data_IF_710287989031
#
_entry.id   IF_710287989031
#
_cell.length_a   1.000
_cell.length_b   1.000
_cell.length_c   1.000
_cell.angle_alpha   90.00
_cell.angle_beta   90.00
_cell.angle_gamma   90.00
#
_symmetry.space_group_name_H-M   'P 1'
#
loop_
_entity.id
_entity.type
_entity.pdbx_description
1 polymer ?
#
# COMPACT_ATOMS: atom_id res chain seq x y z
N UNK A 1 -50.87 -38.33 33.08
CA UNK A 1 -50.83 -37.44 31.74
C UNK A 1 -49.70 -36.77 32.08
N UNK A 2 -48.53 -36.84 31.36
CA UNK A 2 -47.46 -36.41 31.58
C UNK A 2 -46.68 -35.64 30.52
N UNK A 3 -46.98 -34.35 30.55
CA UNK A 3 -46.77 -33.59 29.42
C UNK A 3 -45.18 -33.08 29.53
N UNK A 4 -44.89 -34.10 28.37
CA UNK A 4 -42.55 -33.69 27.55
C UNK A 4 -43.13 -32.30 27.55
N UNK A 5 -42.36 -31.64 27.99
CA UNK A 5 -41.58 -29.93 27.51
C UNK A 5 -41.12 -30.48 26.31
N UNK A 6 -40.99 -29.73 25.01
CA UNK A 6 -39.98 -29.93 23.83
C UNK A 6 -39.35 -28.81 23.89
N UNK A 7 -38.20 -29.18 24.66
CA UNK A 7 -36.98 -28.28 24.05
C UNK A 7 -36.72 -28.07 23.07
N UNK A 8 -37.56 -27.06 22.74
CA UNK A 8 -36.53 -26.69 21.36
C UNK A 8 -35.32 -25.93 21.22
N UNK A 9 -33.90 -26.91 20.90
CA UNK A 9 -33.05 -26.68 20.30
C UNK A 9 -32.92 -25.76 19.54
N UNK A 10 -33.11 -24.26 19.87
CA UNK A 10 -32.70 -23.23 18.97
C UNK A 10 -31.11 -23.87 18.96
N UNK A 11 -30.66 -24.06 17.45
CA UNK A 11 -29.44 -24.33 17.12
C UNK A 11 -29.48 -22.67 16.55
N UNK A 12 -28.89 -21.96 17.68
CA UNK A 12 -27.93 -20.55 17.45
C UNK A 12 -27.27 -20.54 16.15
N UNK A 13 -27.15 -20.53 14.75
CA UNK A 13 -26.24 -20.38 13.71
C UNK A 13 -25.29 -18.70 13.86
N UNK A 14 -24.90 -19.50 15.15
CA UNK A 14 -23.50 -18.26 15.33
C UNK A 14 -22.74 -18.21 13.62
N UNK A 15 -23.21 -16.96 13.43
CA UNK A 15 -22.35 -16.08 12.42
C UNK A 15 -20.97 -16.46 12.28
N UNK A 16 -20.62 -17.39 11.98
CA UNK A 16 -18.35 -16.85 11.53
C UNK A 16 -18.14 -15.43 11.00
N UNK A 17 -17.99 -14.98 12.19
CA UNK A 17 -17.71 -13.57 12.19
C UNK A 17 -16.34 -13.34 11.35
N UNK A 18 -16.05 -13.51 10.33
CA UNK A 18 -14.55 -12.86 9.79
C UNK A 18 -13.78 -11.79 9.48
N UNK A 19 -14.57 -10.92 10.34
CA UNK A 19 -14.30 -9.52 10.48
C UNK A 19 -15.06 -8.08 9.37
N UNK A 20 -15.18 -7.37 8.93
CA UNK A 20 -15.33 -6.15 9.01
C UNK A 20 -16.15 -6.49 7.20
N UNK A 21 -17.44 -6.93 6.79
CA UNK A 21 -17.86 -7.36 5.84
C UNK A 21 -17.45 -6.19 4.71
N UNK A 22 -17.42 -5.15 4.54
CA UNK A 22 -17.51 -4.21 4.02
C UNK A 22 -16.14 -4.08 3.24
N UNK A 23 -15.15 -4.22 4.25
CA UNK A 23 -13.83 -4.10 3.84
C UNK A 23 -13.36 -5.67 2.95
N UNK A 24 -13.59 -6.69 3.62
CA UNK A 24 -13.52 -7.88 2.49
C UNK A 24 -14.43 -7.63 1.35
N UNK A 25 -15.37 -7.03 0.72
CA UNK A 25 -15.83 -6.89 0.03
C UNK A 25 -15.33 -5.48 -0.72
N UNK A 26 -15.08 -4.88 -0.71
CA UNK A 26 -14.29 -3.99 -1.24
C UNK A 26 -12.66 -4.39 -1.78
N UNK A 27 -11.96 -5.24 -0.78
CA UNK A 27 -11.01 -5.87 -1.17
C UNK A 27 -11.45 -6.88 -3.07
N UNK A 28 -12.34 -7.76 -2.34
CA UNK A 28 -12.58 -8.60 -3.46
C UNK A 28 -12.81 -8.48 -4.67
N UNK A 29 -13.32 -7.16 -4.90
CA UNK A 29 -14.21 -5.93 -5.88
C UNK A 29 -12.50 -5.29 -6.70
N UNK A 30 -11.77 -5.32 -5.48
CA UNK A 30 -10.42 -4.42 -5.74
C UNK A 30 -9.42 -5.44 -6.14
N UNK A 31 -9.48 -6.42 -6.23
CA UNK A 31 -8.65 -7.68 -6.59
C UNK A 31 -9.50 -7.84 -7.88
N UNK A 32 -10.54 -8.41 -7.80
CA UNK A 32 -11.26 -8.87 -8.85
C UNK A 32 -10.94 -8.08 -10.35
N UNK A 33 -11.14 -6.73 -10.17
CA UNK A 33 -11.18 -5.30 -11.25
C UNK A 33 -9.70 -5.64 -11.26
N UNK A 34 -8.68 -5.62 -10.65
CA UNK A 34 -7.25 -5.43 -10.96
C UNK A 34 -6.68 -6.27 -11.49
N UNK A 35 -7.57 -7.78 -11.61
CA UNK A 35 -6.95 -8.98 -12.35
C UNK A 35 -7.52 -8.87 -13.99
N UNK A 36 -8.83 -7.93 -13.96
CA UNK A 36 -9.20 -7.85 -15.40
C UNK A 36 -8.31 -6.65 -16.22
N UNK A 37 -7.93 -5.76 -15.91
CA UNK A 37 -6.98 -4.02 -15.96
C UNK A 37 -5.58 -4.64 -16.10
N UNK A 38 -5.25 -5.77 -15.13
CA UNK A 38 -3.91 -5.65 -15.55
C UNK A 38 -3.49 -7.07 -16.12
N UNK A 39 -4.38 -7.77 -17.14
CA UNK A 39 -4.73 -8.50 -17.67
C UNK A 39 -4.55 -7.81 -18.97
N UNK A 40 -5.43 -7.04 -19.52
CA UNK A 40 -5.94 -6.26 -20.29
C UNK A 40 -4.49 -5.44 -20.50
N UNK A 41 -4.06 -4.93 -19.55
CA UNK A 41 -2.86 -4.01 -19.72
C UNK A 41 -1.33 -4.87 -20.05
N UNK A 42 -1.66 -6.13 -19.94
CA UNK A 42 -0.20 -6.80 -20.04
C UNK A 42 -0.76 -7.52 -21.54
N UNK A 43 -1.51 -7.73 -21.91
CA UNK A 43 -1.48 -8.83 -23.22
C UNK A 43 -0.89 -9.10 -24.27
N UNK A 44 -0.52 -7.94 -24.96
CA UNK A 44 0.52 -7.19 -25.73
C UNK A 44 1.89 -7.92 -25.73
N UNK A 45 2.70 -7.13 -24.24
CA UNK A 45 3.17 -7.57 -23.88
C UNK A 45 3.62 -8.87 -23.60
N UNK A 46 3.47 -9.46 -22.89
CA UNK A 46 2.88 -11.08 -22.44
C UNK A 46 3.71 -11.55 -23.67
N UNK A 47 2.49 -11.64 -24.73
CA UNK A 47 2.22 -12.13 -26.24
C UNK A 47 4.23 -11.95 -27.09
N UNK A 48 4.42 -10.72 -27.24
CA UNK A 48 5.36 -10.69 -27.57
C UNK A 48 6.80 -10.98 -26.82
N UNK A 49 6.94 -11.11 -25.80
CA UNK A 49 8.23 -11.60 -24.69
C UNK A 49 8.19 -12.92 -24.61
N UNK A 50 7.13 -13.16 -24.27
CA UNK A 50 7.11 -14.87 -23.79
C UNK A 50 5.87 -16.06 -25.19
N UNK A 51 5.31 -15.11 -26.14
CA UNK A 51 4.59 -16.29 -26.84
C UNK A 51 3.27 -16.37 -26.49
N UNK A 52 3.43 -15.98 -24.81
CA UNK A 52 1.63 -16.68 -24.28
C UNK A 52 1.01 -15.39 -23.75
N UNK A 53 0.00 -14.75 -24.45
CA UNK A 53 -0.84 -13.52 -24.15
C UNK A 53 -1.05 -13.98 -22.48
N UNK A 54 -1.37 -14.62 -22.25
CA UNK A 54 -1.77 -15.03 -20.78
C UNK A 54 -0.68 -15.46 -19.63
N UNK A 55 0.61 -14.76 -19.84
CA UNK A 55 1.76 -15.32 -18.83
C UNK A 55 1.85 -14.39 -17.73
N UNK A 56 1.64 -12.98 -17.81
CA UNK A 56 1.37 -12.16 -16.71
C UNK A 56 -0.08 -12.40 -15.68
N UNK A 57 -0.74 -12.88 -16.00
CA UNK A 57 -2.14 -13.03 -15.37
C UNK A 57 -2.03 -14.71 -15.02
N UNK A 58 -1.34 -15.51 -15.59
CA UNK A 58 -0.92 -17.10 -14.55
C UNK A 58 -0.37 -16.88 -13.56
N UNK A 59 0.78 -16.09 -13.69
CA UNK A 59 1.76 -15.01 -12.98
C UNK A 59 0.86 -14.73 -11.67
N UNK A 60 0.26 -13.57 -12.25
CA UNK A 60 -0.39 -13.25 -11.02
C UNK A 60 -1.45 -14.08 -10.20
N UNK A 61 -2.48 -14.65 -10.85
CA UNK A 61 -2.96 -15.69 -9.86
C UNK A 61 -2.34 -16.84 -8.53
N UNK A 62 -0.43 -16.96 -9.38
CA UNK A 62 0.09 -17.73 -8.28
C UNK A 62 0.40 -17.10 -7.83
N UNK A 63 0.76 -15.53 -7.06
CA UNK A 63 0.65 -14.80 -6.11
C UNK A 63 -0.24 -14.47 -5.54
N UNK A 64 -1.85 -14.36 -6.16
CA UNK A 64 -2.89 -14.31 -5.41
C UNK A 64 -3.33 -15.27 -4.69
N UNK A 65 -2.79 -17.01 -5.04
CA UNK A 65 -2.74 -17.85 -4.26
C UNK A 65 -2.01 -17.82 -3.23
N UNK A 66 -0.70 -17.50 -3.41
CA UNK A 66 0.96 -17.64 -2.32
C UNK A 66 0.07 -16.68 -1.17
N UNK A 67 -0.47 -15.20 -1.85
CA UNK A 67 -0.80 -14.83 -1.23
C UNK A 67 -2.12 -14.81 0.26
N UNK A 68 -2.94 -15.50 -0.53
CA UNK A 68 -4.11 -16.18 0.10
C UNK A 68 -3.28 -16.96 1.30
N UNK A 69 -3.03 -18.06 1.14
CA UNK A 69 -2.14 -19.02 1.97
C UNK A 69 -1.40 -18.44 3.00
N UNK A 70 -0.85 -16.81 2.84
CA UNK A 70 -0.05 -16.26 4.10
C UNK A 70 -0.73 -15.50 4.78
N UNK A 71 -1.78 -14.67 3.76
CA UNK A 71 -2.65 -13.73 4.75
C UNK A 71 -3.82 -14.90 5.51
N UNK A 72 -3.47 -15.94 5.12
CA UNK A 72 -4.74 -17.22 6.53
C UNK A 72 -3.63 -17.34 7.61
N UNK A 73 -2.06 -17.72 7.44
CA UNK A 73 -1.36 -17.40 8.39
C UNK A 73 -1.51 -16.85 9.01
N UNK A 74 -0.96 -15.75 9.16
CA UNK A 74 -1.10 -13.87 9.47
C UNK A 74 -2.49 -13.80 10.04
N UNK A 75 -3.29 -14.13 9.58
CA UNK A 75 -4.56 -13.64 10.17
C UNK A 75 -5.09 -15.18 11.60
N UNK A 76 -4.48 -16.25 11.72
CA UNK A 76 -4.25 -17.35 12.51
C UNK A 76 -3.67 -16.50 14.26
N UNK A 77 -2.35 -15.47 13.41
CA UNK A 77 -1.71 -15.17 14.54
C UNK A 77 -2.19 -14.36 15.67
N UNK A 78 -2.12 -14.60 16.95
CA UNK A 78 -3.08 -13.37 17.35
C UNK A 78 -2.16 -11.95 17.66
N UNK A 79 -2.81 -10.90 17.49
CA UNK A 79 -2.29 -9.54 18.01
C UNK A 79 -1.22 -9.57 18.71
N UNK A 80 -1.09 -10.15 19.68
CA UNK A 80 0.11 -10.03 20.96
C UNK A 80 1.22 -10.15 20.25
N UNK A 81 1.59 -11.09 19.54
CA UNK A 81 2.39 -11.74 18.57
C UNK A 81 2.82 -10.86 17.93
N UNK A 82 2.15 -10.28 17.54
CA UNK A 82 2.64 -8.66 16.18
C UNK A 82 3.42 -7.95 17.05
N UNK A 83 2.94 -7.43 18.69
CA UNK A 83 3.55 -6.53 19.56
C UNK A 83 5.09 -6.74 19.97
N UNK A 84 4.53 -8.17 20.68
CA UNK A 84 6.28 -8.91 21.61
C UNK A 84 7.06 -9.08 20.42
N UNK A 85 6.88 -9.26 18.96
CA UNK A 85 7.74 -9.43 18.32
C UNK A 85 7.88 -7.96 17.36
N UNK A 86 7.81 -6.91 17.59
CA UNK A 86 8.31 -5.67 16.90
C UNK A 86 9.11 -5.34 16.59
N UNK A 87 10.13 -5.21 17.79
CA UNK A 87 11.58 -5.09 17.67
C UNK A 87 12.42 -6.24 16.55
N UNK A 88 11.79 -7.47 16.66
CA UNK A 88 12.44 -8.42 16.09
C UNK A 88 11.90 -7.79 14.28
N UNK A 89 10.73 -7.67 14.31
CA UNK A 89 10.31 -7.44 12.51
C UNK A 89 10.70 -5.99 12.47
N UNK A 90 11.11 -5.02 13.43
CA UNK A 90 12.29 -3.68 12.67
C UNK A 90 12.98 -4.55 12.22
N UNK A 91 14.09 -5.09 13.39
CA UNK A 91 15.33 -5.74 12.40
C UNK A 91 14.94 -6.66 11.33
N UNK A 92 14.32 -7.34 11.08
CA UNK A 92 14.79 -8.31 9.96
C UNK A 92 14.02 -7.42 8.75
N UNK A 93 13.08 -5.90 8.72
CA UNK A 93 13.16 -4.81 8.03
C UNK A 93 14.56 -4.54 7.36
N UNK A 94 15.01 -4.32 8.39
CA UNK A 94 16.62 -3.64 8.43
C UNK A 94 17.63 -4.60 7.74
N UNK A 95 17.24 -5.73 8.11
CA UNK A 95 18.39 -6.60 7.29
C UNK A 95 17.71 -6.83 5.97
N UNK A 96 16.75 -7.17 6.00
CA UNK A 96 15.85 -7.21 3.76
C UNK A 96 16.16 -6.09 3.36
N UNK A 97 16.19 -4.89 3.88
CA UNK A 97 16.46 -3.75 3.18
C UNK A 97 18.06 -3.96 3.13
N UNK A 98 18.94 -4.29 3.89
CA UNK A 98 20.49 -4.52 3.97
C UNK A 98 21.27 -5.60 2.97
N UNK A 99 20.72 -6.49 3.11
CA UNK A 99 20.68 -7.75 2.02
C UNK A 99 20.24 -7.37 0.45
N UNK A 100 19.75 -6.57 -0.01
CA UNK A 100 19.42 -5.84 -1.40
C UNK A 100 20.45 -5.21 -1.81
N UNK A 101 21.24 -4.60 -0.67
CA UNK A 101 22.39 -3.18 -1.16
C UNK A 101 24.03 -4.47 -1.01
N UNK A 102 23.88 -5.95 -1.02
CA UNK A 102 24.83 -7.20 -1.21
C UNK A 102 24.88 -7.14 -2.35
N UNK A 103 26.20 -6.96 -2.85
CA UNK A 103 26.62 -6.97 -4.35
C UNK A 103 26.37 -8.56 -4.50
N UNK A 104 25.50 -9.39 -5.91
CA UNK A 104 24.82 -10.82 -5.79
C UNK A 104 23.59 -10.90 -4.94
N UNK A 105 23.23 -10.75 -4.22
CA UNK A 105 22.09 -10.80 -3.66
C UNK A 105 20.82 -10.00 -4.69
N UNK A 106 20.99 -8.39 -4.36
CA UNK A 106 20.34 -7.49 -5.14
C UNK A 106 20.34 -7.61 -6.52
N UNK A 107 19.07 -7.49 -7.29
CA UNK A 107 18.82 -7.33 -8.59
C UNK A 107 18.86 -6.05 -8.93
N UNK A 108 19.34 -5.85 -9.78
CA UNK A 108 19.10 -4.27 -10.41
C UNK A 108 18.16 -4.12 -11.51
N UNK A 109 16.99 -3.37 -11.40
CA UNK A 109 15.80 -3.40 -12.66
C UNK A 109 15.75 -1.98 -12.43
N UNK A 110 15.86 -1.55 -14.04
CA UNK A 110 15.82 0.29 -13.94
C UNK A 110 16.67 1.13 -13.38
N UNK A 111 17.83 0.90 -13.02
CA UNK A 111 19.10 1.42 -12.95
C UNK A 111 19.01 1.53 -10.90
N UNK A 112 17.93 0.62 -10.75
CA UNK A 112 17.95 0.65 -8.81
C UNK A 112 17.77 -0.82 -8.35
N UNK A 113 18.37 -1.10 -7.38
CA UNK A 113 18.75 -2.07 -7.14
C UNK A 113 17.68 -2.66 -5.58
N UNK A 114 16.32 -3.22 -6.05
CA UNK A 114 15.24 -3.18 -5.09
C UNK A 114 14.53 -4.39 -4.48
N UNK A 115 15.24 -5.42 -5.33
CA UNK A 115 14.59 -6.98 -5.80
C UNK A 115 15.74 -7.59 -5.17
N UNK A 116 15.25 -9.00 -4.13
CA UNK A 116 16.10 -10.21 -4.02
C UNK A 116 15.47 -11.05 -5.00
N UNK A 117 15.95 -12.05 -6.02
CA UNK A 117 15.93 -13.05 -6.35
C UNK A 117 15.87 -14.46 -5.32
N UNK A 118 14.18 -14.82 -5.60
CA UNK A 118 14.18 -16.09 -4.40
C UNK A 118 14.15 -17.23 -5.65
N UNK A 119 14.23 -17.37 -7.03
CA UNK A 119 14.33 -18.23 -7.92
C UNK A 119 13.16 -17.95 -8.56
N UNK A 120 12.24 -18.38 -7.78
CA UNK A 120 10.71 -18.61 -8.72
C UNK A 120 9.90 -17.36 -8.67
N UNK A 121 10.26 -16.50 -7.49
CA UNK A 121 9.86 -15.17 -7.42
C UNK A 121 11.21 -14.38 -7.19
N UNK A 122 10.83 -12.93 -7.44
CA UNK A 122 11.63 -11.54 -7.34
C UNK A 122 10.54 -11.29 -5.99
N UNK A 123 11.27 -10.98 -4.66
CA UNK A 123 11.17 -9.96 -3.55
C UNK A 123 11.33 -8.65 -3.64
N UNK A 124 10.41 -7.83 -3.35
CA UNK A 124 11.03 -6.29 -3.33
C UNK A 124 10.93 -6.18 -1.61
N UNK A 125 12.29 -5.50 -1.61
CA UNK A 125 12.57 -5.72 0.06
C UNK A 125 10.95 -4.53 0.93
N UNK A 126 11.24 -3.47 0.33
CA UNK A 126 10.61 -2.00 0.47
C UNK A 126 8.93 -2.67 0.73
N UNK A 127 8.42 -3.79 0.25
CA UNK A 127 7.61 -4.09 0.94
C UNK A 127 6.87 -4.77 2.15
N UNK A 128 7.58 -6.07 2.12
CA UNK A 128 7.58 -6.58 3.84
C UNK A 128 8.07 -5.52 4.98
N UNK A 129 9.17 -4.42 4.15
CA UNK A 129 9.65 -3.29 4.91
C UNK A 129 8.72 -2.48 5.83
N UNK A 130 7.81 -1.70 5.07
CA UNK A 130 6.99 -0.76 5.49
C UNK A 130 5.52 -1.49 6.45
N UNK A 131 5.57 -2.76 6.31
CA UNK A 131 4.49 -3.35 7.15
C UNK A 131 5.33 -3.51 8.40
N UNK A 132 6.65 -3.93 8.53
CA UNK A 132 7.60 -4.38 9.62
C UNK A 132 7.60 -2.97 10.63
N UNK A 133 8.14 -2.02 9.86
CA UNK A 133 8.08 -0.69 10.31
C UNK A 133 6.77 0.10 11.14
N UNK A 134 5.63 -0.33 10.27
CA UNK A 134 4.61 0.18 10.91
C UNK A 134 4.05 -0.95 12.40
N UNK A 135 4.26 -2.02 12.27
CA UNK A 135 4.20 -2.68 13.31
C UNK A 135 4.96 -2.14 14.44
N UNK A 136 6.26 -1.93 14.20
CA UNK A 136 7.28 -1.46 15.11
C UNK A 136 6.89 0.04 15.80
N UNK A 137 6.33 0.85 14.86
CA UNK A 137 5.72 2.35 15.67
C UNK A 137 4.71 2.41 16.13
N UNK A 138 3.51 1.39 15.96
CA UNK A 138 2.25 1.07 15.98
C UNK A 138 2.72 0.37 18.09
N UNK A 139 3.60 -0.76 18.10
CA UNK A 139 3.75 -0.91 19.21
C UNK A 139 4.84 0.16 20.34
N UNK A 140 5.36 0.68 19.34
CA UNK A 140 6.08 1.71 20.50
C UNK A 140 5.37 2.91 20.55
N UNK A 141 4.30 3.19 19.68
CA UNK A 141 3.53 4.22 20.27
C UNK A 141 2.13 3.98 21.25
N UNK A 142 2.06 2.30 21.06
CA UNK A 142 1.01 2.11 22.24
C UNK A 142 1.97 2.14 23.55
N UNK A 143 3.11 1.62 23.96
CA UNK A 143 3.78 1.33 25.13
C UNK A 143 3.89 2.66 25.51
N UNK A 144 4.14 3.41 25.07
CA UNK A 144 5.00 5.25 25.02
C UNK A 144 4.11 6.09 24.87
N UNK A 145 2.94 5.94 25.25
CA UNK A 145 1.48 6.91 24.21
C UNK A 145 2.28 8.23 25.25
N UNK A 146 2.60 8.00 26.48
CA UNK A 146 2.28 9.91 27.15
C UNK A 146 3.70 10.13 27.11
N UNK A 147 4.72 9.36 27.11
CA UNK A 147 6.05 9.94 26.72
C UNK A 147 6.17 10.72 25.26
N UNK A 148 5.43 9.79 24.67
CA UNK A 148 5.48 10.24 22.86
C UNK A 148 4.92 11.64 22.95
N UNK A 149 3.78 11.72 23.39
CA UNK A 149 2.77 13.10 23.24
C UNK A 149 3.37 14.54 24.49
N UNK A 150 4.28 13.99 25.95
CA UNK A 150 5.18 14.84 26.86
C UNK A 150 6.19 15.32 25.90
N UNK A 151 7.18 14.79 25.58
CA UNK A 151 8.43 15.40 25.66
C UNK A 151 9.42 15.01 24.26
N UNK A 152 9.68 15.86 24.42
CA UNK A 152 10.77 15.97 22.61
C UNK A 152 11.49 14.37 22.69
N UNK A 153 12.32 13.99 23.68
CA UNK A 153 13.15 12.50 23.55
C UNK A 153 11.83 11.62 23.16
N UNK A 154 10.51 11.28 23.49
CA UNK A 154 9.35 10.61 23.45
C UNK A 154 9.34 10.43 21.82
N UNK A 155 8.84 12.04 21.26
CA UNK A 155 8.85 11.97 19.73
C UNK A 155 9.88 11.65 19.04
N UNK A 156 11.33 11.86 19.35
CA UNK A 156 12.51 11.72 18.62
C UNK A 156 12.62 10.23 18.82
N UNK A 157 12.82 9.59 19.50
CA UNK A 157 12.99 7.98 19.55
C UNK A 157 12.52 7.29 18.35
N UNK A 158 10.97 7.41 18.31
CA UNK A 158 10.77 6.38 17.17
C UNK A 158 11.26 7.10 16.03
N UNK A 159 11.37 8.08 15.16
CA UNK A 159 12.15 8.62 14.44
C UNK A 159 13.99 8.16 14.09
N UNK A 160 14.14 8.21 15.28
CA UNK A 160 15.91 7.30 15.40
C UNK A 160 15.56 6.04 14.57
N UNK A 161 14.71 5.43 15.31
CA UNK A 161 14.88 4.18 14.89
C UNK A 161 14.50 3.72 13.57
N UNK A 162 13.24 4.37 12.99
CA UNK A 162 13.04 4.42 11.76
C UNK A 162 13.81 4.83 10.66
N UNK A 163 14.78 6.07 11.24
CA UNK A 163 16.02 6.45 10.02
C UNK A 163 16.82 5.70 9.15
N UNK A 164 17.47 4.28 10.21
CA UNK A 164 17.77 3.60 9.15
C UNK A 164 17.47 2.51 8.25
N UNK A 165 15.86 2.53 8.35
CA UNK A 165 15.23 2.20 7.48
C UNK A 165 15.24 2.80 5.88
N UNK A 166 15.02 3.90 6.56
CA UNK A 166 14.82 5.08 5.70
C UNK A 166 16.32 5.37 4.96
N UNK A 167 17.10 5.94 5.93
CA UNK A 167 18.34 5.69 4.74
C UNK A 167 18.94 4.50 3.82
N UNK A 168 18.02 3.33 4.50
CA UNK A 168 18.68 2.61 3.45
C UNK A 168 17.49 2.18 2.38
N UNK A 169 16.29 2.74 2.04
CA UNK A 169 15.56 2.60 0.95
C UNK A 169 16.25 3.89 0.35
N UNK A 170 16.51 4.84 1.15
CA UNK A 170 17.70 5.98 0.10
C UNK A 170 18.40 5.86 -0.87
N UNK A 171 19.63 4.27 -0.13
CA UNK A 171 20.43 3.77 -1.00
C UNK A 171 20.18 3.04 -2.02
N UNK A 172 18.57 1.98 -2.08
CA UNK A 172 18.10 1.89 -3.05
C UNK A 172 17.78 2.14 -4.25
N UNK A 173 18.01 3.80 -4.32
CA UNK A 173 16.89 4.87 -5.05
C UNK A 173 15.21 4.44 -4.69
N UNK A 174 14.88 3.93 -3.74
CA UNK A 174 13.30 3.74 -3.65
C UNK A 174 12.68 4.81 -3.17
N UNK A 175 12.40 6.39 -3.58
CA UNK A 175 12.22 7.13 -2.99
C UNK A 175 10.24 6.91 -2.79
N UNK A 176 9.93 5.98 -3.42
CA UNK A 176 8.28 5.91 -3.52
C UNK A 176 8.25 5.34 -2.25
N UNK A 177 8.58 4.02 -2.20
CA UNK A 177 8.52 3.77 -0.59
C UNK A 177 8.98 4.19 0.91
N UNK A 178 9.82 5.64 0.69
CA UNK A 178 10.24 6.41 1.62
C UNK A 178 8.96 7.04 2.34
N UNK A 179 8.39 7.85 0.92
CA UNK A 179 7.38 8.45 0.85
C UNK A 179 5.69 8.29 1.70
N UNK A 180 5.81 7.06 1.45
CA UNK A 180 5.08 6.33 1.89
C UNK A 180 4.86 6.04 3.11
N UNK A 181 6.01 5.26 3.88
CA UNK A 181 6.28 5.04 4.55
C UNK A 181 6.54 6.74 5.97
N UNK A 182 7.04 7.30 5.32
CA UNK A 182 7.13 8.49 5.91
C UNK A 182 5.99 9.32 6.43
N UNK A 183 5.04 9.48 5.27
CA UNK A 183 3.65 9.48 5.26
C UNK A 183 2.89 8.65 6.28
N UNK A 184 2.92 7.23 6.64
CA UNK A 184 1.93 6.59 7.22
C UNK A 184 2.69 7.05 8.82
N UNK A 185 4.06 6.97 8.98
CA UNK A 185 5.02 6.96 10.37
C UNK A 185 4.08 8.68 11.24
N UNK A 186 4.30 9.77 9.98
CA UNK A 186 3.75 11.08 10.62
C UNK A 186 2.68 11.23 10.55
N UNK A 187 1.75 10.37 10.21
CA UNK A 187 0.38 10.09 10.35
C UNK A 187 -0.42 9.63 11.38
N UNK A 188 0.82 8.36 11.91
CA UNK A 188 0.57 7.25 13.22
C UNK A 188 0.67 8.99 14.01
N UNK A 189 1.70 9.00 14.11
CA UNK A 189 2.34 9.94 15.23
C UNK A 189 1.13 11.22 15.35
N UNK A 190 0.65 12.16 14.31
CA UNK A 190 0.02 13.07 14.46
C UNK A 190 -1.80 12.41 15.18
N UNK A 191 -2.02 10.92 14.36
CA UNK A 191 -3.25 10.47 15.15
C UNK A 191 -3.10 9.86 16.72
N UNK A 192 -1.65 9.74 17.33
CA UNK A 192 -1.45 9.34 18.39
C UNK A 192 -1.18 10.52 19.09
N UNK A 193 -1.49 12.01 18.50
CA UNK A 193 -1.68 12.99 19.40
C UNK A 193 -1.01 13.80 19.84
N UNK A 194 0.56 14.14 19.31
CA UNK A 194 1.90 14.59 19.24
C UNK A 194 1.14 15.58 18.94
N UNK A 195 2.55 17.03 20.12
CA UNK A 195 1.76 18.27 19.61
C UNK A 195 1.79 18.69 18.39
N UNK A 196 0.71 19.46 17.92
CA UNK A 196 0.65 20.26 16.41
C UNK A 196 2.30 20.99 15.92
N UNK A 197 2.81 21.42 16.80
CA UNK A 197 4.15 22.12 16.76
C UNK A 197 5.54 21.32 16.43
N UNK A 198 5.02 19.98 16.77
CA UNK A 198 6.40 18.80 16.67
C UNK A 198 6.10 18.29 15.08
N UNK A 199 4.82 18.13 15.30
CA UNK A 199 4.46 17.62 13.79
C UNK A 199 4.71 18.78 12.42
N UNK A 200 4.28 19.79 12.72
CA UNK A 200 4.99 20.82 11.79
C UNK A 200 6.58 21.24 11.47
N UNK A 201 7.17 20.89 12.51
CA UNK A 201 8.51 20.95 12.76
C UNK A 201 9.03 19.85 12.15
N UNK A 202 8.52 18.78 12.08
CA UNK A 202 8.46 17.49 11.67
C UNK A 202 8.43 17.25 9.96
N UNK A 203 7.48 18.01 9.43
CA UNK A 203 7.02 17.91 8.02
C UNK A 203 7.87 19.19 7.84
N UNK A 204 8.51 20.28 8.38
CA UNK A 204 9.31 21.25 7.49
C UNK A 204 10.58 20.37 7.48
N UNK A 205 11.21 20.17 8.58
CA UNK A 205 12.41 19.36 8.09
C UNK A 205 12.55 18.09 6.91
N UNK A 206 11.41 17.28 6.96
CA UNK A 206 11.66 16.21 6.29
C UNK A 206 11.33 17.06 4.78
N UNK A 207 10.23 17.92 4.37
CA UNK A 207 10.06 18.82 3.27
C UNK A 207 11.85 19.80 2.67
N UNK A 208 12.37 19.96 3.89
CA UNK A 208 13.91 21.46 2.96
C UNK A 208 14.55 19.40 3.10
N UNK A 209 14.72 18.28 3.60
CA UNK A 209 15.11 17.01 3.65
C UNK A 209 15.11 16.57 2.27
N UNK A 210 13.71 16.19 1.87
CA UNK A 210 13.18 16.26 0.32
C UNK A 210 13.88 17.27 -1.31
N UNK A 211 14.14 18.85 -0.57
CA UNK A 211 14.05 19.45 -1.22
C UNK A 211 16.14 19.66 -1.41
N UNK A 212 16.82 19.12 -0.48
CA UNK A 212 17.91 19.10 -0.62
C UNK A 212 18.46 17.75 -1.09
N UNK A 213 17.67 16.41 -1.07
CA UNK A 213 17.78 15.79 -1.76
C UNK A 213 17.46 15.69 -3.38
N UNK A 214 16.50 16.34 -4.13
CA UNK A 214 16.49 16.97 -5.03
C UNK A 214 17.67 17.98 -5.51
N UNK A 215 17.77 19.35 -5.16
CA UNK A 215 19.51 19.70 -5.23
C UNK A 215 20.04 18.89 -5.74
N UNK A 216 20.59 17.98 -4.82
CA UNK A 216 21.89 17.21 -4.80
C UNK A 216 22.00 16.18 -6.00
N UNK A 217 21.28 16.26 -6.97
CA UNK A 217 21.81 15.18 -8.37
C UNK A 217 20.55 15.98 -9.61
N UNK A 218 21.45 16.28 -10.55
CA UNK A 218 21.04 17.21 -11.67
C UNK A 218 19.79 15.83 -12.59
N UNK A 219 20.06 14.42 -12.42
CA UNK A 219 18.94 13.83 -12.99
C UNK A 219 17.89 14.43 -12.12
N UNK A 220 17.50 14.54 -11.00
CA UNK A 220 16.38 14.95 -10.21
C UNK A 220 15.49 16.05 -10.31
N UNK A 221 16.77 16.95 -10.62
CA UNK A 221 16.44 18.47 -10.94
C UNK A 221 15.56 18.24 -12.57
N UNK A 222 16.31 17.69 -13.00
CA UNK A 222 15.65 17.29 -14.78
C UNK A 222 14.33 17.08 -14.73
N UNK A 223 13.84 16.04 -13.81
CA UNK A 223 12.20 15.32 -13.59
C UNK A 223 11.63 16.33 -12.97
N UNK A 224 12.03 17.17 -11.74
CA UNK A 224 10.84 17.97 -11.51
C UNK A 224 10.83 19.02 -12.33
N UNK A 225 11.82 19.82 -13.69
CA UNK A 225 12.02 21.03 -14.21
C UNK A 225 10.64 20.34 -15.66
N UNK A 226 11.39 18.48 -15.95
CA UNK A 226 10.30 18.17 -17.10
C UNK A 226 8.84 18.03 -16.41
N UNK A 227 8.68 18.02 -15.16
CA UNK A 227 7.27 17.84 -14.62
C UNK A 227 6.25 19.39 -14.32
N UNK A 228 7.49 20.07 -13.72
CA UNK A 228 6.95 21.46 -14.00
C UNK A 228 6.59 22.29 -15.59
N UNK A 229 7.25 21.87 -16.22
CA UNK A 229 7.21 22.09 -18.04
C UNK A 229 5.60 21.52 -18.27
N UNK A 230 5.41 20.10 -18.04
CA UNK A 230 4.53 19.10 -18.81
C UNK A 230 2.82 20.04 -17.70
N UNK A 231 3.28 20.65 -16.31
CA UNK A 231 2.21 21.39 -16.28
C UNK A 231 1.71 22.52 -17.05
N UNK A 232 2.74 23.29 -17.76
CA UNK A 232 2.07 24.60 -18.38
C UNK A 232 1.96 24.08 -19.84
N UNK A 233 2.86 22.87 -20.32
CA UNK A 233 2.73 22.77 -21.54
C UNK A 233 2.63 20.84 -22.02
N UNK A 234 1.81 19.70 -21.52
CA UNK A 234 2.31 18.71 -21.81
C UNK A 234 2.94 17.89 -23.00
N UNK A 235 3.15 18.82 -24.21
CA UNK A 235 3.02 18.39 -25.53
C UNK A 235 4.43 18.61 -25.77
N UNK A 236 5.21 19.82 -24.91
CA UNK A 236 5.64 20.22 -25.11
C UNK A 236 7.08 19.35 -25.97
N UNK A 237 8.15 19.46 -26.75
CA UNK A 237 9.39 18.26 -27.15
C UNK A 237 9.94 17.41 -26.01
N UNK A 238 10.54 18.77 -25.20
CA UNK A 238 11.98 18.63 -23.90
C UNK A 238 10.58 17.40 -23.08
N UNK A 239 9.63 17.24 -22.69
CA UNK A 239 8.72 16.54 -22.29
C UNK A 239 8.54 15.49 -22.93
N UNK A 240 7.87 15.14 -24.12
CA UNK A 240 7.41 14.31 -24.97
C UNK A 240 8.65 12.93 -25.39
N UNK A 241 9.89 13.92 -25.38
CA UNK A 241 10.89 13.13 -26.10
C UNK A 241 12.02 13.23 -24.64
N UNK A 242 11.86 13.68 -23.57
CA UNK A 242 12.70 13.21 -22.27
C UNK A 242 12.25 12.51 -21.39
N UNK A 243 12.49 13.11 -20.23
CA UNK A 243 12.52 12.87 -18.78
C UNK A 243 10.85 12.11 -18.25
N UNK A 244 9.79 13.24 -19.40
CA UNK A 244 8.34 13.88 -19.01
C UNK A 244 7.51 12.37 -20.02
N UNK A 245 8.36 11.88 -20.84
CA UNK A 245 7.88 10.62 -21.89
C UNK A 245 6.80 10.30 -21.51
N UNK A 246 7.01 9.43 -20.24
CA UNK A 246 5.57 8.63 -19.74
C UNK A 246 4.34 9.31 -18.54
N UNK A 247 4.71 10.64 -17.91
CA UNK A 247 3.68 11.48 -17.88
C UNK A 247 2.81 11.78 -19.56
N UNK A 248 3.23 12.36 -20.42
CA UNK A 248 3.08 12.76 -21.30
C UNK A 248 1.72 11.74 -22.16
N UNK A 249 2.51 10.53 -22.37
CA UNK A 249 1.91 9.49 -22.73
C UNK A 249 0.67 8.80 -21.98
N UNK A 250 0.62 9.08 -20.23
CA UNK A 250 -0.44 9.31 -19.21
C UNK A 250 -1.33 9.78 -19.73
N UNK A 251 -1.14 11.51 -19.69
CA UNK A 251 -1.91 12.27 -20.28
C UNK A 251 -2.33 12.08 -21.59
N UNK A 252 -2.22 11.50 -22.18
CA UNK A 252 -3.10 10.77 -23.98
C UNK A 252 -3.66 10.15 -23.35
N UNK A 253 -3.60 8.89 -22.28
CA UNK A 253 -4.39 7.71 -22.35
C UNK A 253 -5.82 8.72 -21.83
N UNK A 254 -5.64 9.44 -20.49
CA UNK A 254 -6.62 9.77 -20.10
C UNK A 254 -7.10 10.91 -20.97
N UNK A 255 -7.11 11.81 -21.76
CA UNK A 255 -7.57 12.82 -22.95
C UNK A 255 -8.37 11.62 -24.38
N UNK A 256 -7.95 10.24 -24.22
CA UNK A 256 -8.24 9.70 -25.03
C UNK A 256 -9.63 8.63 -24.53
N UNK A 257 -9.18 8.37 -23.18
CA UNK A 257 -10.57 7.65 -22.39
C UNK A 257 -11.62 8.43 -22.66
N UNK A 258 -11.50 9.78 -22.81
CA UNK A 258 -12.77 10.49 -22.10
C UNK A 258 -13.55 10.33 -21.15
N UNK A 259 -14.93 9.99 -21.52
CA UNK A 259 -15.86 9.99 -19.70
C UNK A 259 -15.81 8.41 -19.47
N UNK A 260 -15.97 7.30 -21.35
CA UNK A 260 -16.75 6.06 -21.09
C UNK A 260 -15.88 5.34 -21.48
N UNK A 261 -14.36 5.67 -22.19
CA UNK A 261 -13.52 4.70 -21.95
C UNK A 261 -13.37 4.07 -23.88
N UNK A 262 -12.61 4.13 -24.47
CA UNK A 262 -12.72 3.42 -25.77
C UNK A 262 -12.94 2.00 -25.69
N UNK A 263 -13.41 1.30 -24.96
CA UNK A 263 -13.68 -0.02 -24.67
C UNK A 263 -12.57 -1.01 -24.21
N UNK A 264 -12.69 -1.73 -23.84
CA UNK A 264 -11.85 -2.68 -22.70
C UNK A 264 -11.25 -3.61 -23.67
N UNK A 265 -9.13 -3.68 -23.81
CA UNK A 265 -8.77 -4.48 -24.81
C UNK A 265 -8.31 -3.03 -25.56
N UNK A 266 -9.22 -1.96 -26.05
CA UNK A 266 -8.65 -0.90 -27.18
C UNK A 266 -8.04 0.10 -26.93
N UNK A 267 -6.69 -0.01 -25.77
CA UNK A 267 -5.86 0.81 -25.40
C UNK A 267 -4.79 0.98 -26.27
N UNK A 268 -4.46 2.15 -27.03
CA UNK A 268 -3.57 2.06 -27.84
C UNK A 268 -2.26 2.54 -27.11
N UNK A 269 -2.13 3.03 -25.59
CA UNK A 269 -0.91 3.60 -25.08
C UNK A 269 -0.20 2.15 -24.58
N UNK A 270 -0.93 0.95 -24.51
CA UNK A 270 -0.51 -0.23 -23.90
C UNK A 270 0.11 -0.98 -25.17
N UNK A 271 0.14 -0.74 -25.99
CA UNK A 271 0.91 -1.13 -27.40
C UNK A 271 2.61 -0.15 -27.25
N UNK A 272 3.18 -0.26 -26.27
CA UNK A 272 4.32 -0.47 -26.10
C UNK A 272 4.53 1.58 -26.47
N UNK A 273 3.44 2.65 -26.26
CA UNK A 273 3.65 3.62 -26.05
C UNK A 273 3.72 4.19 -24.87
N UNK A 274 3.33 3.20 -23.33
CA UNK A 274 3.54 4.06 -22.61
C UNK A 274 4.30 2.46 -21.83
N UNK A 275 5.79 2.53 -21.34
CA UNK A 275 6.62 2.10 -20.34
C UNK A 275 5.95 1.69 -19.23
N UNK A 276 6.13 0.50 -18.74
CA UNK A 276 5.00 0.09 -17.23
C UNK A 276 3.67 0.07 -17.10
N UNK A 277 3.18 0.49 -18.33
CA UNK A 277 1.49 0.43 -18.22
C UNK A 277 0.89 -0.54 -17.70
N UNK A 278 1.02 -1.83 -17.24
CA UNK A 278 0.98 -2.63 -16.83
C UNK A 278 1.55 -2.97 -15.00
N UNK A 279 2.07 -1.99 -14.91
CA UNK A 279 3.11 -2.20 -13.44
C UNK A 279 2.37 -0.56 -12.72
N UNK A 280 3.22 0.52 -13.08
CA UNK A 280 2.92 1.69 -12.18
C UNK A 280 2.01 2.85 -13.28
N UNK A 281 1.24 2.31 -14.18
CA UNK A 281 0.50 3.09 -15.08
C UNK A 281 -0.62 2.51 -15.08
N UNK A 282 -0.95 1.59 -14.94
CA UNK A 282 -2.18 0.28 -15.20
C UNK A 282 -3.94 1.39 -14.58
N UNK A 283 -3.59 2.36 -14.13
CA UNK A 283 -4.67 3.49 -13.69
C UNK A 283 -4.49 4.00 -14.84
N UNK A 284 -3.55 4.84 -16.07
CA UNK A 284 -3.64 5.42 -16.97
C UNK A 284 -4.32 4.33 -18.23
N UNK A 285 -4.10 3.32 -17.82
CA UNK A 285 -4.68 2.42 -18.71
C UNK A 285 -6.29 1.95 -19.20
N UNK A 286 -6.56 2.21 -17.53
CA UNK A 286 -8.05 2.08 -16.89
C UNK A 286 -8.49 3.13 -17.37
N UNK A 287 -8.12 4.43 -17.26
CA UNK A 287 -8.74 5.51 -17.62
C UNK A 287 -9.15 5.44 -19.42
N UNK A 288 -8.20 5.25 -20.03
CA UNK A 288 -8.42 4.76 -21.24
C UNK A 288 -9.09 4.11 -22.16
N UNK A 289 -9.25 2.70 -21.41
CA UNK A 289 -9.87 1.85 -21.54
C UNK A 289 -11.39 1.84 -20.89
N UNK A 290 -11.96 2.20 -20.01
CA UNK A 290 -13.04 2.59 -19.44
C UNK A 290 -13.20 4.06 -18.97
N UNK A 291 -12.59 4.70 -19.53
CA UNK A 291 -12.99 6.35 -19.51
C UNK A 291 -12.76 6.28 -17.47
N UNK A 292 -13.12 8.69 -17.54
CA UNK A 292 -13.26 8.67 -16.40
C UNK A 292 -13.94 8.22 -15.44
N UNK A 293 -15.06 8.10 -15.93
CA UNK A 293 -16.44 7.62 -15.25
C UNK A 293 -15.59 6.22 -14.00
N UNK A 294 -14.81 5.36 -14.93
CA UNK A 294 -14.62 4.07 -14.30
C UNK A 294 -13.16 4.26 -13.10
N UNK A 295 -12.34 5.04 -13.39
CA UNK A 295 -11.38 5.87 -12.61
C UNK A 295 -11.83 6.28 -11.65
N UNK A 296 -12.69 7.27 -11.30
CA UNK A 296 -13.72 7.60 -10.28
C UNK A 296 -14.19 6.43 -9.17
N UNK A 297 -14.95 5.62 -10.09
CA UNK A 297 -15.63 4.49 -9.31
C UNK A 297 -14.66 3.61 -8.48
N UNK A 298 -13.50 3.62 -8.98
CA UNK A 298 -11.97 2.82 -8.72
C UNK A 298 -11.28 3.70 -7.44
N UNK A 299 -11.48 4.86 -7.53
CA UNK A 299 -11.25 6.18 -6.42
C UNK A 299 -12.21 5.58 -5.27
N UNK A 300 -13.29 5.83 -5.58
CA UNK A 300 -14.92 5.74 -4.71
C UNK A 300 -13.89 4.26 -4.00
N UNK A 301 -13.88 2.96 -4.37
CA UNK A 301 -13.86 1.90 -3.99
C UNK A 301 -12.70 1.75 -3.00
N UNK A 302 -11.76 2.82 -3.40
CA UNK A 302 -10.30 2.70 -2.48
C UNK A 302 -10.66 3.68 -1.54
N UNK A 303 -11.55 4.26 -1.78
CA UNK A 303 -12.02 5.58 -0.49
C UNK A 303 -12.72 4.62 0.72
N UNK A 304 -13.66 3.57 0.02
CA UNK A 304 -14.61 2.63 0.98
C UNK A 304 -13.35 2.00 2.11
N UNK A 305 -12.89 1.62 0.86
CA UNK A 305 -11.50 0.55 1.54
C UNK A 305 -10.65 0.81 2.96
N UNK A 306 -10.12 2.48 2.40
CA UNK A 306 -9.50 3.35 3.87
C UNK A 306 -10.56 3.41 4.97
N UNK A 307 -11.47 4.11 4.15
CA UNK A 307 -12.35 4.48 5.27
C UNK A 307 -12.40 3.09 6.47
N UNK A 308 -12.93 1.87 5.60
CA UNK A 308 -13.85 1.29 6.59
C UNK A 308 -12.34 0.54 7.76
N UNK A 309 -10.56 1.07 7.22
CA UNK A 309 -9.16 0.63 8.07
C UNK A 309 -9.48 1.63 8.92
N UNK A 310 -10.20 2.66 8.89
CA UNK A 310 -9.40 3.94 9.68
C UNK A 310 -10.71 4.08 10.44
N UNK A 311 -12.12 3.47 10.44
CA UNK A 311 -13.15 2.65 11.35
C UNK A 311 -12.92 2.00 12.29
N UNK A 312 -12.04 0.66 11.41
CA UNK A 312 -11.47 -0.51 12.75
C UNK A 312 -10.91 0.05 13.51
N UNK A 313 -9.61 1.05 13.21
CA UNK A 313 -8.63 1.49 13.73
C UNK A 313 -9.50 2.18 15.26
N UNK A 314 -10.34 3.30 14.82
CA UNK A 314 -11.04 4.30 15.39
C UNK A 314 -11.73 3.25 16.87
N UNK A 315 -13.10 2.29 16.16
CA UNK A 315 -13.43 1.37 17.02
C UNK A 315 -11.97 1.02 17.97
N UNK A 316 -10.78 0.48 18.19
CA UNK A 316 -9.83 -0.21 19.08
C UNK A 316 -9.09 1.08 19.93
N UNK A 317 -9.53 2.52 19.39
CA UNK A 317 -8.81 3.75 19.87
C UNK A 317 -10.29 3.86 21.22
N UNK A 318 -11.18 4.38 20.97
CA UNK A 318 -12.43 4.46 21.63
C UNK A 318 -12.64 3.17 23.08
N UNK A 319 -11.64 1.93 22.43
CA UNK A 319 -11.54 1.18 23.54
C UNK A 319 -10.92 0.74 24.67
N UNK A 320 -9.40 1.73 24.29
CA UNK A 320 -8.20 1.77 24.97
C UNK A 320 -7.42 1.29 24.56
N UNK A 321 -7.83 0.13 23.56
CA UNK A 321 -6.75 -0.48 22.63
C UNK A 321 -5.70 0.10 21.62
N UNK A 322 -4.93 0.89 22.14
CA UNK A 322 -4.02 1.13 21.52
C UNK A 322 -3.24 0.85 19.87
N UNK A 323 -2.55 -0.43 20.56
CA UNK A 323 -1.69 -1.08 19.58
C UNK A 323 -2.47 -1.41 18.55
N UNK A 324 -3.81 -2.51 18.16
CA UNK A 324 -4.81 -2.62 17.35
C UNK A 324 -5.28 -1.05 16.58
N UNK A 325 -5.18 -0.09 17.21
CA UNK A 325 -5.76 0.98 16.88
C UNK A 325 -4.65 1.66 15.93
N UNK A 326 -3.76 2.03 16.26
CA UNK A 326 -2.06 2.47 16.05
C UNK A 326 -2.12 1.93 14.83
N UNK A 327 -1.92 0.19 14.43
CA UNK A 327 -1.59 -0.54 13.52
C UNK A 327 -2.56 -0.74 12.15
N UNK A 328 -3.67 -0.74 12.77
CA UNK A 328 -4.79 -0.13 11.64
C UNK A 328 -4.58 1.51 10.89
N UNK A 329 -4.46 1.70 11.97
CA UNK A 329 -4.12 3.29 11.26
C UNK A 329 -2.90 3.27 10.24
N UNK A 330 -1.94 2.58 10.65
CA UNK A 330 -0.63 2.76 9.78
C UNK A 330 -0.61 1.90 8.55
N UNK A 331 -1.49 1.05 8.68
CA UNK A 331 -1.79 0.01 7.54
C UNK A 331 -2.81 0.91 6.31
N UNK A 332 -3.64 1.35 7.02
CA UNK A 332 -4.51 2.35 6.36
C UNK A 332 -3.61 3.34 5.50
N UNK A 333 -2.82 4.11 6.19
CA UNK A 333 -1.93 5.16 5.79
C UNK A 333 -1.35 4.97 4.55
N UNK A 334 -0.45 3.86 4.88
CA UNK A 334 0.03 3.00 3.80
C UNK A 334 -0.21 2.54 2.30
N UNK A 335 -1.84 2.47 2.84
CA UNK A 335 -2.95 2.29 1.19
C UNK A 335 -3.09 3.24 0.80
N UNK A 336 -3.26 4.56 1.64
CA UNK A 336 -3.78 5.60 1.66
C UNK A 336 -2.63 6.91 0.42
N UNK A 337 -1.18 6.53 1.05
CA UNK A 337 -0.29 7.09 0.34
C UNK A 337 0.11 6.17 -1.01
N UNK A 338 0.13 5.36 -1.31
CA UNK A 338 0.23 4.30 -2.13
C UNK A 338 -0.94 4.57 -3.50
N UNK A 339 -2.07 4.78 -3.19
CA UNK A 339 -3.08 5.10 -4.16
C UNK A 339 -3.16 6.88 -4.64
N UNK A 340 -2.30 7.55 -3.64
CA UNK A 340 -2.40 8.96 -3.79
C UNK A 340 -1.39 9.16 -4.86
N UNK A 341 -0.05 8.56 -4.40
CA UNK A 341 1.22 8.49 -4.90
C UNK A 341 1.11 7.80 -6.57
N UNK A 342 0.47 6.95 -6.84
CA UNK A 342 0.11 6.18 -7.62
C UNK A 342 -0.87 7.00 -8.84
N UNK A 343 -2.40 7.23 -8.05
CA UNK A 343 -3.01 8.22 -9.22
C UNK A 343 -2.09 9.73 -9.51
N UNK A 344 -1.54 10.17 -8.50
CA UNK A 344 -0.93 11.67 -8.58
C UNK A 344 -0.40 11.70 -9.41
N UNK A 345 0.85 10.66 -9.70
CA UNK A 345 1.96 10.81 -10.97
C UNK A 345 1.06 10.24 -11.74
N UNK A 346 0.17 9.45 -12.20
CA UNK A 346 -0.73 9.07 -13.68
C UNK A 346 -0.98 10.32 -14.42
N UNK A 347 -2.13 11.04 -13.35
CA UNK A 347 -2.84 12.07 -13.51
C UNK A 347 -2.11 13.07 -13.45
N UNK A 348 -0.36 13.59 -13.77
CA UNK A 348 0.14 14.32 -13.64
C UNK A 348 0.00 15.80 -12.63
N UNK A 349 -0.56 15.23 -11.39
CA UNK A 349 -0.53 15.88 -10.32
C UNK A 349 1.29 16.04 -9.28
N UNK A 350 1.91 14.64 -9.33
CA UNK A 350 2.86 14.40 -8.84
C UNK A 350 3.86 13.88 -9.82
N UNK A 351 5.13 14.04 -9.44
CA UNK A 351 6.34 14.06 -10.55
C UNK A 351 6.16 12.19 -10.75
N UNK A 352 6.72 11.70 -11.43
CA UNK A 352 7.03 10.68 -12.63
C UNK A 352 8.00 9.35 -11.48
N UNK A 353 6.77 8.45 -10.46
CA UNK A 353 7.32 7.49 -9.75
C UNK A 353 6.89 6.44 -9.84
N UNK A 354 7.85 4.90 -10.18
CA UNK A 354 7.46 3.68 -9.78
C UNK A 354 6.93 3.33 -8.15
N UNK A 355 5.67 3.34 -8.13
CA UNK A 355 5.05 3.10 -7.08
C UNK A 355 3.96 1.67 -7.84
N UNK A 356 3.52 0.89 -7.55
CA UNK A 356 2.34 -0.47 -7.94
C UNK A 356 0.88 0.35 -7.41
N UNK A 357 -0.07 0.21 -7.93
CA UNK A 357 -1.50 0.63 -7.07
C UNK A 357 -1.45 -0.60 -6.55
N UNK A 358 -2.32 -0.63 -5.25
CA UNK A 358 -2.46 -1.74 -4.78
C UNK A 358 -3.69 -2.38 -5.36
N UNK A 359 -3.27 -3.56 -5.17
CA UNK A 359 -3.71 -4.84 -5.51
C UNK A 359 -4.10 -4.76 -6.89
N UNK A 360 -3.71 -3.97 -8.05
CA UNK A 360 -4.03 -3.46 -9.35
C UNK A 360 -3.22 -4.18 -10.31
N UNK A 361 -2.02 -3.14 -10.00
CA UNK A 361 -0.34 -3.23 -10.96
C UNK A 361 0.00 -5.12 -10.88
N UNK A 362 0.48 -5.24 -11.79
CA UNK A 362 1.32 -6.95 -11.92
C UNK A 362 2.53 -6.19 -11.13
N UNK A 363 2.40 -7.16 -9.86
CA UNK A 363 3.79 -6.89 -8.50
C UNK A 363 3.39 -8.12 -7.44
N UNK A 364 4.25 -9.49 -7.75
CA UNK A 364 3.91 -10.63 -7.05
C UNK A 364 4.47 -10.07 -5.24
N UNK A 365 5.48 -9.75 -5.24
CA UNK A 365 5.86 -9.28 -3.76
C UNK A 365 4.60 -8.35 -3.27
N UNK A 366 4.21 -6.84 -3.52
CA UNK A 366 3.23 -6.47 -3.63
C UNK A 366 1.92 -6.76 -3.70
N UNK A 367 1.23 -7.80 -4.12
CA UNK A 367 0.28 -8.06 -4.03
C UNK A 367 0.05 -9.10 -3.00
N UNK A 368 1.16 -10.02 -2.68
CA UNK A 368 1.28 -10.79 -1.56
C UNK A 368 0.82 -9.98 -0.16
N UNK A 369 2.12 -9.04 0.33
CA UNK A 369 1.88 -7.99 1.16
C UNK A 369 0.86 -7.10 1.48
N UNK A 370 0.41 -6.50 0.22
CA UNK A 370 -1.12 -5.75 0.24
C UNK A 370 -2.31 -6.82 1.03
N UNK A 371 -2.30 -8.43 0.51
CA UNK A 371 -3.56 -9.67 0.92
C UNK A 371 -3.04 -9.51 2.65
N UNK A 372 -1.78 -9.89 2.97
CA UNK A 372 -1.30 -9.74 4.31
C UNK A 372 -1.73 -8.75 5.38
N UNK A 373 -1.65 -7.19 4.91
CA UNK A 373 -2.24 -6.22 5.26
C UNK A 373 -3.51 -6.07 5.51
N UNK A 374 -4.53 -6.52 4.27
CA UNK A 374 -5.77 -6.87 4.53
C UNK A 374 -5.93 -7.97 5.91
N UNK A 375 -5.36 -8.74 5.85
CA UNK A 375 -5.85 -10.58 7.15
C UNK A 375 -5.20 -9.80 8.28
N UNK A 376 -4.21 -8.35 8.68
CA UNK A 376 -4.21 -8.22 9.35
C UNK A 376 -5.02 -7.53 10.27
N UNK A 377 -5.75 -6.14 9.33
CA UNK A 377 -7.06 -5.74 9.60
C UNK A 377 -8.49 -6.58 9.82
N UNK A 378 -8.17 -7.08 8.84
CA UNK A 378 -9.32 -8.52 9.60
C UNK A 378 -8.98 -9.17 11.06
N UNK A 379 -7.84 -9.41 11.43
CA UNK A 379 -7.55 -9.91 12.80
C UNK A 379 -7.84 -8.72 13.82
N UNK A 380 -7.72 -7.70 13.51
CA UNK A 380 -7.49 -6.53 14.54
C UNK A 380 -9.05 -6.44 14.49
N UNK A 381 -10.01 -6.62 13.18
CA UNK A 381 -11.68 -6.17 13.87
C UNK A 381 -12.54 -7.47 14.19
N UNK A 382 -12.13 -8.66 13.85
CA UNK A 382 -12.02 -10.18 14.81
C UNK A 382 -11.71 -10.12 16.20
N UNK A 383 -10.55 -9.58 16.71
CA UNK A 383 -10.54 -9.72 17.88
C UNK A 383 -11.07 -8.94 18.99
N UNK A 384 -11.14 -7.70 18.27
CA UNK A 384 -12.00 -6.75 18.65
C UNK A 384 -13.77 -7.11 19.00
N UNK A 385 -14.36 -7.15 18.08
CA UNK A 385 -15.43 -8.02 18.11
C UNK A 385 -15.35 -9.35 19.17
N UNK A 386 -14.44 -10.42 19.06
CA UNK A 386 -14.19 -11.33 20.13
C UNK A 386 -14.50 -10.80 21.66
N UNK A 387 -13.74 -9.86 21.81
CA UNK A 387 -13.34 -9.18 23.25
C UNK A 387 -14.98 -8.70 23.83
N UNK A 388 -15.83 -8.25 22.70
CA UNK A 388 -16.83 -7.13 22.88
C UNK A 388 -17.59 -8.45 23.43
N UNK A 389 -17.89 -9.57 23.20
CA UNK A 389 -19.29 -11.01 22.73
C UNK A 389 -18.74 -11.66 24.30
N UNK A 390 -17.28 -11.61 24.78
CA UNK A 390 -17.20 -12.29 25.98
C UNK A 390 -17.53 -10.72 27.07
N UNK A 391 -16.87 -9.58 27.04
CA UNK A 391 -17.77 -8.80 28.16
C UNK A 391 -19.10 -8.86 28.31
N UNK A 392 -19.94 -8.82 27.11
CA UNK A 392 -21.17 -9.07 27.31
C UNK A 392 -21.66 -10.42 27.63
N UNK A 393 -20.89 -11.38 28.05
CA UNK A 393 -21.41 -13.06 27.99
C UNK A 393 -21.14 -13.03 29.81
N UNK A 394 -20.17 -11.77 30.38
CA UNK A 394 -19.52 -11.52 31.79
C UNK A 394 -20.91 -10.63 32.69
N UNK A 395 -21.05 -10.17 32.05
CA UNK A 395 -22.66 -9.01 32.79
C UNK A 395 -23.46 -9.43 32.69
N UNK A 396 -24.46 -10.84 31.72
CA UNK A 396 -25.41 -11.37 31.55
C UNK A 396 -25.54 -12.50 32.50
N UNK A 397 -23.93 -13.05 33.04
CA UNK A 397 -23.93 -14.28 34.15
C UNK A 397 -23.99 -13.74 35.07
#
# INVERSE_FOLDING_TARGET
MVTLAQHGFKHNRESVYLGDRALFVSVLLLLAFGLVMMTSASIEIASSETGDAFFYLKKQLVFLVMGIIVAAFVYLIPLKHYQDWSIFLLFSAITLLALVLVPGIGREVNGSTRWINLGFMSLQASEPAKLFVVIFIASYLSKNHDFVCSSWKGFAMPLLFVSVPILLLLKEPDFGAVVVLLLAIFGMMFLAGVKLYQFVLLVLFAAGGAAALVFSSSYRIARVNSFLTALSDPFNENVVFGSGYQLAQALIAFGRGEWFGVGLGNSIQKLYFLPEAHTDFVFAIIAEELGVFSALLLLGLFLVFIWRAMVIARKNEQKGDFFPAFLAYGIALIFLGQVIINIGVNTGLLPTKGLTLPFLSAGGSSLIICIVMVAVLLRIDFENHARANNLKRVIKG
#
